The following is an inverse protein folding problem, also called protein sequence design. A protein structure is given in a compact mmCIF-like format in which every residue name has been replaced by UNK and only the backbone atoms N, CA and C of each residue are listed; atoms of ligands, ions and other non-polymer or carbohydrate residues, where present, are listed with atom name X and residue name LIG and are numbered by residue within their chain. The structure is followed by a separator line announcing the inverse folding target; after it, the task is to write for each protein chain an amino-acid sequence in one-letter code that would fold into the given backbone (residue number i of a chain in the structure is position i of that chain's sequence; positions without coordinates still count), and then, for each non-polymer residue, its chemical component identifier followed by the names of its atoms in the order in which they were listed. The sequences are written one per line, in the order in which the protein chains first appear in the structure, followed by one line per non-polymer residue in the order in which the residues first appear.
data_IF_532177632638
#
_entry.id   IF_532177632638
#
_cell.length_a   1.000
_cell.length_b   1.000
_cell.length_c   1.000
_cell.angle_alpha   90.00
_cell.angle_beta   90.00
_cell.angle_gamma   90.00
#
_symmetry.space_group_name_H-M   'P 1'
#
loop_
_entity.id
_entity.type
_entity.pdbx_description
1 polymer ?
#
# COMPACT_ATOMS: atom_id res chain seq x y z
N UNK A 1 19.56 25.37 -2.83
CA UNK A 1 19.07 24.36 -2.05
C UNK A 1 18.08 23.93 -2.93
N UNK A 2 18.27 22.76 -4.11
CA UNK A 2 19.19 21.44 -3.98
C UNK A 2 18.35 20.49 -4.01
N UNK A 3 17.83 20.06 -5.53
CA UNK A 3 17.25 18.83 -6.13
C UNK A 3 15.66 18.63 -5.41
N UNK A 4 14.82 19.27 -5.86
CA UNK A 4 13.21 18.87 -5.72
C UNK A 4 13.05 17.90 -7.38
N UNK A 5 13.55 18.48 -8.00
CA UNK A 5 13.35 18.01 -9.92
C UNK A 5 14.13 17.02 -10.40
N UNK A 6 14.76 16.05 -9.36
CA UNK A 6 15.83 15.22 -10.00
C UNK A 6 14.94 13.83 -9.34
N UNK A 7 14.19 14.03 -8.21
CA UNK A 7 13.39 12.56 -7.80
C UNK A 7 12.83 12.06 -8.27
N UNK A 8 11.64 12.62 -9.17
CA UNK A 8 10.61 12.59 -10.04
C UNK A 8 11.16 11.62 -10.66
N UNK A 9 12.41 11.03 -11.47
CA UNK A 9 12.45 10.37 -12.51
C UNK A 9 12.30 9.28 -12.65
N UNK A 10 11.21 8.44 -12.23
CA UNK A 10 10.99 6.86 -12.70
C UNK A 10 9.67 6.81 -12.37
N UNK A 11 8.45 7.99 -12.17
CA UNK A 11 7.29 7.23 -12.04
C UNK A 11 6.32 8.19 -11.73
N UNK A 12 5.01 8.30 -12.03
CA UNK A 12 4.21 9.40 -11.61
C UNK A 12 3.52 9.45 -10.15
N UNK A 13 3.57 11.16 -9.64
CA UNK A 13 3.34 11.19 -8.64
C UNK A 13 2.38 10.43 -7.66
N UNK A 14 1.43 10.37 -8.28
CA UNK A 14 0.12 9.47 -8.22
C UNK A 14 0.27 8.26 -7.26
N UNK A 15 1.19 7.79 -7.78
CA UNK A 15 1.77 6.17 -7.23
C UNK A 15 3.04 6.30 -6.09
N UNK A 16 3.05 7.53 -5.10
CA UNK A 16 3.74 7.61 -4.11
C UNK A 16 2.63 7.07 -3.46
N UNK A 17 3.49 5.78 -2.47
CA UNK A 17 2.68 5.30 -1.25
C UNK A 17 2.33 6.57 -0.28
N UNK A 18 2.57 7.06 -0.17
CA UNK A 18 2.01 8.45 0.70
C UNK A 18 0.85 8.80 0.31
N UNK A 19 0.85 9.44 -0.94
CA UNK A 19 -0.64 10.05 -1.74
C UNK A 19 -1.59 8.81 -2.16
N UNK A 20 -1.34 7.72 -2.07
CA UNK A 20 -2.29 6.65 -2.44
C UNK A 20 -3.00 6.28 -1.04
N UNK A 21 -2.19 6.32 0.08
CA UNK A 21 -2.40 6.14 1.61
C UNK A 21 -3.51 7.44 2.17
N UNK A 22 -2.67 8.80 2.07
CA UNK A 22 -3.64 9.63 1.51
C UNK A 22 -5.40 9.90 1.32
N UNK A 23 -4.99 9.64 0.07
CA UNK A 23 -6.50 9.18 -0.53
C UNK A 23 -7.15 7.67 -0.50
N UNK A 24 -6.62 7.10 0.05
CA UNK A 24 -7.42 5.62 0.13
C UNK A 24 -7.88 5.21 1.23
N UNK A 25 -6.00 5.78 2.38
CA UNK A 25 -5.92 5.09 3.56
C UNK A 25 -6.08 3.16 3.68
N UNK A 26 -6.83 2.46 4.47
CA UNK A 26 -6.94 1.33 4.81
C UNK A 26 -7.10 0.73 3.44
N UNK A 27 -8.28 0.80 2.85
CA UNK A 27 -9.13 0.19 1.96
C UNK A 27 -7.78 0.26 0.02
N UNK A 28 -6.95 1.36 0.50
CA UNK A 28 -6.17 1.43 -0.31
C UNK A 28 -5.11 0.24 -0.34
N UNK A 29 -4.76 -0.09 0.61
CA UNK A 29 -3.18 -1.18 1.00
C UNK A 29 -4.04 -2.52 0.73
N UNK A 30 -5.15 -2.30 1.32
CA UNK A 30 -5.70 -4.13 1.08
C UNK A 30 -6.22 -4.12 -0.55
N UNK A 31 -6.42 -3.08 -1.32
CA UNK A 31 -6.72 -3.58 -2.81
C UNK A 31 -5.38 -3.59 -3.68
N UNK A 32 -4.25 -2.89 -3.16
CA UNK A 32 -2.79 -2.98 -3.84
C UNK A 32 -2.54 -4.22 -3.18
N UNK A 33 -2.15 -4.64 -2.13
CA UNK A 33 -1.48 -5.71 -1.77
C UNK A 33 -2.34 -6.92 -2.58
N UNK A 34 -3.91 -7.24 -2.73
CA UNK A 34 -4.54 -8.19 -3.48
C UNK A 34 -3.77 -7.93 -5.10
N UNK A 35 -3.72 -6.77 -5.82
CA UNK A 35 -3.17 -6.56 -6.80
C UNK A 35 -1.96 -7.09 -7.42
N UNK A 36 -0.98 -7.18 -6.44
CA UNK A 36 0.35 -7.77 -6.32
C UNK A 36 0.03 -8.82 -5.95
N UNK A 37 -0.62 -9.84 -4.99
CA UNK A 37 -0.24 -10.89 -4.39
C UNK A 37 -1.22 -11.46 -5.29
N UNK A 38 -2.37 -11.40 -6.05
CA UNK A 38 -3.31 -11.92 -6.98
C UNK A 38 -3.27 -11.89 -8.31
N UNK A 39 -3.05 -10.64 -9.12
CA UNK A 39 -3.42 -10.38 -10.45
C UNK A 39 -1.85 -9.97 -11.57
N UNK A 40 -1.29 -10.13 -10.65
CA UNK A 40 0.56 -9.83 -11.08
C UNK A 40 0.48 -7.96 -12.59
N UNK A 41 -0.74 -7.55 -12.14
CA UNK A 41 -1.01 -6.45 -12.62
C UNK A 41 -0.49 -5.56 -11.16
N UNK A 42 -0.75 -5.76 -10.56
CA UNK A 42 0.16 -4.98 -9.31
C UNK A 42 1.74 -4.94 -9.04
N UNK A 43 2.37 -5.53 -9.88
CA UNK A 43 3.70 -5.82 -9.99
C UNK A 43 4.50 -4.38 -10.12
N UNK A 44 4.32 -3.40 -10.91
CA UNK A 44 4.71 -2.06 -11.22
C UNK A 44 4.00 -1.18 -9.82
N UNK A 45 3.05 -1.38 -8.70
CA UNK A 45 2.58 -0.69 -7.64
C UNK A 45 3.74 -0.90 -6.52
N UNK A 46 4.40 -0.37 -5.93
CA UNK A 46 5.41 -0.11 -4.52
C UNK A 46 4.58 -0.70 -3.19
N UNK A 47 3.96 -2.00 -3.36
CA UNK A 47 3.22 -2.18 -2.11
C UNK A 47 4.02 -2.47 -0.92
N UNK A 48 4.88 -2.92 -1.13
CA UNK A 48 6.12 -3.18 0.21
C UNK A 48 6.06 -1.76 1.54
N UNK A 49 6.65 -0.67 0.09
CA UNK A 49 6.98 0.70 0.72
C UNK A 49 4.99 1.67 1.59
N UNK A 50 4.09 1.07 1.00
CA UNK A 50 2.61 1.57 1.12
C UNK A 50 2.34 0.87 2.12
N UNK A 51 2.95 -0.56 2.81
CA UNK A 51 2.81 -1.39 3.72
C UNK A 51 3.54 -0.37 4.94
N UNK A 52 4.65 0.13 4.52
CA UNK A 52 5.28 0.63 5.67
C UNK A 52 4.72 2.02 6.10
N UNK A 53 4.79 2.73 5.09
CA UNK A 53 4.00 3.87 5.31
C UNK A 53 2.56 4.18 6.05
N UNK A 54 2.23 2.80 5.77
CA UNK A 54 0.31 2.45 6.00
C UNK A 54 0.97 2.35 8.15
N UNK A 55 1.99 1.28 7.66
CA UNK A 55 2.01 1.32 9.55
C UNK A 55 2.27 2.14 10.56
N UNK A 56 3.22 3.21 9.66
CA UNK A 56 3.46 4.58 10.48
C UNK A 56 2.46 5.38 10.62
N UNK A 57 1.52 5.62 9.23
CA UNK A 57 0.36 5.92 9.65
C UNK A 57 -0.48 5.82 10.98
N UNK A 58 -0.80 4.31 11.11
CA UNK A 58 -1.80 3.40 12.14
C UNK A 58 -0.77 3.97 13.73
N UNK A 59 0.52 3.97 13.71
CA UNK A 59 1.33 4.18 14.38
C UNK A 59 1.47 5.82 15.19
N UNK A 60 1.02 6.39 14.28
CA UNK A 60 0.77 8.13 14.19
C UNK A 60 -0.76 8.72 14.57
N UNK A 61 -1.43 7.36 15.03
CA UNK A 61 -3.01 7.73 15.32
C UNK A 61 -3.61 8.28 14.29
N UNK A 62 -3.76 7.89 13.52
CA UNK A 62 -4.42 8.79 12.55
C UNK A 62 -5.48 7.30 11.37
N UNK A 63 -5.58 6.55 12.24
CA UNK A 63 -6.41 5.40 12.05
C UNK A 63 -6.96 5.09 13.78
N UNK A 64 -7.85 5.15 14.46
CA UNK A 64 -8.39 4.42 15.41
C UNK A 64 -8.16 2.97 15.76
N UNK A 65 -7.91 2.16 15.05
CA UNK A 65 -7.86 0.92 14.99
C UNK A 65 -6.71 0.10 15.39
N UNK A 66 -6.62 -1.17 16.47
CA UNK A 66 -5.59 -1.34 16.61
C UNK A 66 -4.67 -1.24 15.64
N UNK A 67 -3.25 -1.68 15.59
CA UNK A 67 -2.38 -2.27 14.81
C UNK A 67 -2.58 -3.51 14.24
N UNK A 68 -2.78 -4.35 15.05
CA UNK A 68 -2.61 -5.99 15.04
C UNK A 68 -4.17 -6.23 14.12
N UNK A 69 -5.00 -5.73 14.33
CA UNK A 69 -6.13 -5.72 13.50
C UNK A 69 -6.36 -5.74 11.79
N UNK A 70 -5.17 -4.26 11.90
CA UNK A 70 -5.03 -4.12 11.16
C UNK A 70 -3.91 -5.02 9.71
N UNK A 71 -3.25 -5.20 10.50
CA UNK A 71 -1.90 -6.45 10.17
C UNK A 71 -2.95 -7.68 9.63
N UNK A 72 -3.94 -7.69 10.46
CA UNK A 72 -4.95 -9.43 10.15
C UNK A 72 -5.56 -9.19 8.88
N UNK A 73 -6.36 -7.62 8.77
CA UNK A 73 -6.83 -7.76 7.59
C UNK A 73 -5.84 -7.95 6.28
N UNK A 74 -4.85 -7.09 6.13
CA UNK A 74 -3.90 -7.04 5.59
C UNK A 74 -3.39 -8.38 5.02
N UNK A 75 -3.09 -9.08 6.11
CA UNK A 75 -2.63 -10.53 6.01
C UNK A 75 -3.68 -11.42 5.20
N UNK A 76 -4.75 -11.17 5.46
CA UNK A 76 -6.53 -12.26 5.60
C UNK A 76 -6.61 -11.42 3.61
N UNK A 77 -6.54 -10.01 3.09
CA UNK A 77 -6.16 -9.81 1.88
C UNK A 77 -5.23 -10.05 0.93
N UNK A 78 -3.61 -10.38 1.56
CA UNK A 78 -2.96 -10.90 0.82
C UNK A 78 -3.15 -12.64 0.52
N UNK A 79 -3.96 -13.25 1.27
CA UNK A 79 -4.02 -14.69 1.37
C UNK A 79 -5.10 -14.72 0.41
N UNK A 80 -6.29 -14.01 0.25
CA UNK A 80 -7.18 -14.48 -0.55
C UNK A 80 -6.82 -13.71 -1.90
N UNK A 81 -6.08 -12.68 -1.93
CA UNK A 81 -5.57 -12.44 -3.71
C UNK A 81 -4.82 -13.50 -4.50
N UNK A 82 -3.93 -14.05 -3.12
CA UNK A 82 -2.98 -15.19 -3.76
C UNK A 82 -4.17 -16.54 -4.41
N UNK A 83 -4.96 -16.68 -3.68
CA UNK A 83 -6.02 -17.70 -3.37
C UNK A 83 -6.84 -16.77 -5.09
N UNK A 84 -7.22 -16.34 -5.24
CA UNK A 84 -7.79 -15.28 -6.16
C UNK A 84 -6.82 -15.47 -7.75
N UNK A 85 -5.35 -15.60 -7.47
CA UNK A 85 -4.41 -15.27 -8.72
C UNK A 85 -4.11 -16.92 -9.06
N UNK A 86 -4.28 -17.51 -8.23
CA UNK A 86 -4.08 -19.35 -8.61
C UNK A 86 -5.29 -19.90 -8.99
N UNK A 87 -6.27 -19.13 -9.48
CA UNK A 87 -7.35 -20.24 -9.88
C UNK A 87 -7.51 -20.16 -11.33
#
# INVERSE_FOLDING_TARGET
MTLAAVTTALGPSWLDPESLIQSFGLLGIVLVVFAESGLLIGFFLPGDSLLFTAGLFVARGYIDQPLWLVCVIICAAAVAGNAAGYG
#
